data_IF_444061729822
#
_entry.id   IF_444061729822
#
_cell.length_a   1.000
_cell.length_b   1.000
_cell.length_c   1.000
_cell.angle_alpha   90.00
_cell.angle_beta   90.00
_cell.angle_gamma   90.00
#
_symmetry.space_group_name_H-M   'P 1'
#
loop_
_entity.id
_entity.type
_entity.pdbx_description
1 polymer ?
#
# COMPACT_ATOMS: atom_id res chain seq x y z
N UNK A 1 -8.16 0.17 -15.29
CA UNK A 1 -6.65 -0.39 -14.15
C UNK A 1 -7.39 -1.48 -13.68
N UNK A 2 -6.37 -2.69 -13.38
CA UNK A 2 -6.96 -3.59 -13.17
C UNK A 2 -5.97 -3.56 -11.72
N UNK A 3 -6.88 -4.22 -10.54
CA UNK A 3 -6.46 -4.40 -9.45
C UNK A 3 -5.00 -4.63 -9.19
N UNK A 4 -4.31 -5.68 -9.66
CA UNK A 4 -3.25 -5.92 -9.01
C UNK A 4 -2.04 -4.29 -9.48
N UNK A 5 -2.25 -4.21 -10.64
CA UNK A 5 -1.45 -2.72 -11.29
C UNK A 5 -1.74 -1.76 -9.90
N UNK A 6 -3.05 -1.64 -9.26
CA UNK A 6 -3.29 -0.95 -7.89
C UNK A 6 -2.41 -0.97 -6.78
N UNK A 7 -2.26 -2.32 -6.93
CA UNK A 7 -1.51 -2.93 -5.84
C UNK A 7 -0.07 -3.03 -5.66
N UNK A 8 0.61 -3.52 -6.74
CA UNK A 8 1.50 -3.19 -7.00
C UNK A 8 2.18 -1.76 -6.73
N UNK A 9 1.53 -0.84 -7.48
CA UNK A 9 1.85 0.87 -7.32
C UNK A 9 1.63 1.09 -6.01
N UNK A 10 0.89 0.97 -5.10
CA UNK A 10 0.91 0.87 -3.70
C UNK A 10 2.26 0.40 -3.05
N UNK A 11 2.52 -0.88 -3.43
CA UNK A 11 4.28 -0.95 -3.02
C UNK A 11 4.85 -0.02 -3.47
N UNK A 12 5.14 0.10 -4.83
CA UNK A 12 6.25 0.83 -5.71
C UNK A 12 6.13 2.18 -4.54
N UNK A 13 5.26 2.82 -4.08
CA UNK A 13 4.93 3.79 -3.65
C UNK A 13 5.77 4.10 -2.15
N UNK A 14 5.15 3.05 -1.33
CA UNK A 14 5.82 2.93 -0.16
C UNK A 14 7.02 2.62 -0.14
N UNK A 15 7.57 1.66 -1.11
CA UNK A 15 9.48 1.40 -1.23
C UNK A 15 9.88 2.73 -1.53
N UNK A 16 9.45 3.41 -2.52
CA UNK A 16 10.04 4.95 -2.87
C UNK A 16 10.09 5.80 -1.57
N UNK A 17 9.13 5.87 -0.63
CA UNK A 17 9.46 6.46 0.52
C UNK A 17 10.05 5.31 1.83
N UNK A 18 10.51 4.53 1.42
CA UNK A 18 11.29 3.97 2.81
C UNK A 18 10.33 3.38 3.40
N UNK A 19 8.59 3.29 3.63
CA UNK A 19 8.23 2.47 4.71
C UNK A 19 7.57 1.18 4.00
N UNK A 20 8.02 0.32 5.10
CA UNK A 20 7.70 -1.46 4.57
C UNK A 20 5.95 -1.16 4.37
N UNK A 21 5.74 -2.19 3.51
CA UNK A 21 4.25 -2.38 3.54
C UNK A 21 3.35 -3.03 5.11
N UNK A 22 4.09 -3.89 5.44
CA UNK A 22 3.69 -4.21 6.89
C UNK A 22 3.54 -3.04 7.77
N UNK A 23 4.23 -1.76 8.10
CA UNK A 23 3.61 -0.66 8.74
C UNK A 23 2.75 0.16 8.27
N UNK A 24 2.75 0.57 6.43
CA UNK A 24 1.90 1.00 5.80
C UNK A 24 0.15 0.34 6.59
N UNK A 25 0.40 -1.01 6.39
CA UNK A 25 -1.08 -1.78 6.52
C UNK A 25 -1.44 -1.50 7.88
N UNK A 26 -0.41 -1.42 8.83
CA UNK A 26 -0.40 -1.17 10.48
C UNK A 26 -1.31 0.24 10.82
N UNK A 27 -0.86 1.34 10.02
CA UNK A 27 -1.10 2.66 10.15
C UNK A 27 -2.35 2.69 9.74
N UNK A 28 -2.66 2.13 8.44
CA UNK A 28 -4.06 2.28 7.82
C UNK A 28 -4.72 1.32 8.70
N UNK A 29 -4.60 0.81 9.80
CA UNK A 29 -5.86 -0.18 10.62
C UNK A 29 -5.87 -1.47 9.60
N UNK A 30 -5.15 -2.03 8.81
CA UNK A 30 -5.27 -3.20 8.05
C UNK A 30 -4.37 -4.43 8.34
N UNK A 31 -4.80 -5.43 8.84
CA UNK A 31 -4.08 -6.46 8.59
C UNK A 31 -3.20 -6.73 7.83
N UNK A 32 -1.52 -6.85 7.33
CA UNK A 32 -0.61 -7.51 6.43
C UNK A 32 -1.27 -8.56 5.92
N UNK A 33 -1.58 -9.41 6.59
CA UNK A 33 -2.30 -11.01 5.92
C UNK A 33 -3.27 -10.72 4.80
N UNK A 34 -4.31 -9.47 5.08
CA UNK A 34 -5.10 -8.98 4.84
C UNK A 34 -4.83 -8.60 3.08
N UNK A 35 -3.93 -7.63 3.26
CA UNK A 35 -3.32 -7.14 2.20
C UNK A 35 -2.83 -7.99 1.01
N UNK A 36 -1.83 -8.91 2.11
CA UNK A 36 -1.34 -10.13 1.27
C UNK A 36 -2.05 -11.14 0.34
N UNK A 37 -3.44 -11.32 1.00
CA UNK A 37 -4.52 -12.01 0.38
C UNK A 37 -5.09 -11.23 -1.11
N UNK A 38 -4.73 -9.78 -1.29
CA UNK A 38 -5.22 -9.02 -2.50
C UNK A 38 -4.01 -9.35 -3.50
N UNK A 39 -2.81 -9.94 -3.19
CA UNK A 39 -1.56 -9.82 -4.48
C UNK A 39 -2.02 -11.22 -4.94
N UNK A 40 -1.58 -11.25 -6.36
CA UNK A 40 -1.68 -12.12 -7.12
C UNK A 40 -0.13 -12.76 -6.72
N UNK A 41 0.05 -14.42 -6.66
CA UNK A 41 1.11 -15.07 -6.42
C UNK A 41 1.55 -16.15 -6.82
N UNK A 42 2.47 -16.51 -6.52
CA UNK A 42 2.29 -18.27 -7.09
C UNK A 42 1.49 -19.10 -5.55
N UNK A 43 1.54 -18.71 -4.52
CA UNK A 43 0.76 -19.31 -3.48
C UNK A 43 -0.46 -18.56 -2.95
N UNK A 44 -0.76 -17.65 -4.10
CA UNK A 44 -2.31 -16.85 -4.31
C UNK A 44 -2.69 -16.92 -5.37
N UNK A 45 -3.09 -17.69 -6.31
CA UNK A 45 -3.42 -17.87 -7.40
C UNK A 45 -4.65 -17.16 -7.76
N UNK A 46 -5.74 -16.82 -6.82
CA UNK A 46 -7.11 -16.31 -6.91
C UNK A 46 -7.02 -14.99 -5.72
N UNK A 47 -6.08 -14.32 -5.84
CA UNK A 47 -6.47 -13.31 -4.81
C UNK A 47 -7.88 -12.60 -4.83
N UNK A 48 -8.15 -12.18 -3.51
CA UNK A 48 -9.36 -11.40 -2.82
C UNK A 48 -9.57 -10.23 -3.58
N UNK A 49 -10.79 -9.89 -3.69
CA UNK A 49 -10.92 -7.93 -4.22
C UNK A 49 -10.10 -7.69 -3.26
N UNK A 50 -9.51 -6.43 -3.22
CA UNK A 50 -9.35 -5.07 -2.27
C UNK A 50 -10.73 -4.18 -2.21
N UNK A 51 -11.15 -4.38 -0.91
CA UNK A 51 -12.08 -3.00 -0.42
C UNK A 51 -11.88 -1.74 -0.77
N UNK A 52 -12.74 -1.32 -1.37
CA UNK A 52 -12.12 0.77 -2.14
C UNK A 52 -11.98 1.18 -1.27
N UNK A 53 -12.76 0.51 0.47
CA UNK A 53 -12.26 1.71 1.68
C UNK A 53 -10.53 1.46 2.11
N UNK A 54 -10.05 0.22 2.13
CA UNK A 54 -9.16 -0.22 2.68
C UNK A 54 -7.81 0.10 1.53
N UNK A 55 -8.22 0.28 0.38
CA UNK A 55 -7.21 0.68 -0.96
C UNK A 55 -7.03 2.58 -0.05
N UNK A 56 -7.90 3.61 -0.15
CA UNK A 56 -8.21 4.69 0.37
C UNK A 56 -6.99 4.74 1.18
N UNK A 57 -7.35 3.69 2.85
CA UNK A 57 -6.76 3.99 3.81
C UNK A 57 -4.89 4.00 3.62
N UNK A 58 -4.92 2.86 2.73
CA UNK A 58 -2.96 2.46 2.24
C UNK A 58 -2.64 3.74 1.75
N UNK A 59 -3.40 4.65 0.57
CA UNK A 59 -3.16 5.79 -0.05
C UNK A 59 -2.96 6.86 0.81
N UNK A 60 -3.32 6.81 1.94
CA UNK A 60 -3.41 7.89 2.56
C UNK A 60 -2.29 7.75 3.93
N UNK A 61 -1.88 7.31 4.38
CA UNK A 61 -0.98 6.66 4.76
C UNK A 61 0.54 7.01 3.97
N UNK A 62 0.46 6.44 3.02
CA UNK A 62 1.73 6.69 1.82
C UNK A 62 1.58 8.29 1.03
N UNK A 63 0.64 8.57 1.04
CA UNK A 63 0.23 10.39 0.91
C UNK A 63 0.88 11.44 1.84
N UNK A 64 0.81 10.87 3.17
CA UNK A 64 1.14 11.49 4.00
C UNK A 64 2.58 11.37 4.54
N UNK A 65 3.36 10.52 3.71
CA UNK A 65 4.82 10.24 4.28
C UNK A 65 5.32 10.80 3.09
N UNK A 66 5.03 10.80 1.56
CA UNK A 66 5.34 11.47 0.51
C UNK A 66 5.13 12.99 0.48
N UNK A 67 4.77 13.57 1.53
CA UNK A 67 4.31 15.00 1.70
C UNK A 67 5.23 15.38 2.95
N UNK A 68 5.78 14.60 4.16
CA UNK A 68 6.58 14.06 4.96
C UNK A 68 8.15 14.86 4.02
N UNK A 69 8.56 13.58 3.30
CA UNK A 69 10.10 13.78 2.37
C UNK A 69 9.97 14.46 1.59
N UNK A 70 9.05 15.43 1.15
CA UNK A 70 9.13 16.35 0.10
C UNK A 70 9.30 17.60 1.05
N UNK A 71 8.63 17.75 2.18
CA UNK A 71 9.13 18.91 3.18
C UNK A 71 10.77 19.03 3.50
N UNK A 72 11.13 18.00 3.94
CA UNK A 72 12.53 17.56 4.38
C UNK A 72 13.29 18.04 3.05
N UNK A 73 13.20 17.84 1.87
CA UNK A 73 14.06 18.40 1.24
C UNK A 73 13.92 19.31 0.37
N UNK A 74 12.71 20.23 1.08
CA UNK A 74 12.35 21.99 0.49
C UNK A 74 13.62 22.62 1.79
N UNK A 75 14.04 22.03 2.48
CA UNK A 75 14.57 22.73 3.97
C UNK A 75 15.95 22.89 4.01
#
# INVERSE_FOLDING_TARGET
MDQQQIISALEDRAKRVGLPMAEVCKRAGIHPTTFSRWKLSERNPQPKGAAIPSVAKIEAVIAERETAESRSEAA
#
